data_IF_072941229849
#
_entry.id   IF_072941229849
#
_cell.length_a   1.000
_cell.length_b   1.000
_cell.length_c   1.000
_cell.angle_alpha   90.00
_cell.angle_beta   90.00
_cell.angle_gamma   90.00
#
_symmetry.space_group_name_H-M   'P 1'
#
loop_
_entity.id
_entity.type
_entity.pdbx_description
1 polymer ?
#
# COMPACT_ATOMS: atom_id res chain seq x y z
N UNK A 1 2.12 -1.78 -15.10
CA UNK A 1 2.58 -2.67 -14.42
C UNK A 1 1.65 -4.19 -14.34
N UNK A 2 0.54 -4.10 -13.83
CA UNK A 2 -0.18 -5.13 -14.02
C UNK A 2 -0.27 -5.83 -15.53
N UNK A 3 -0.76 -5.68 -16.55
CA UNK A 3 -0.51 -6.27 -17.64
C UNK A 3 0.99 -6.45 -18.05
N UNK A 4 2.35 -5.42 -17.36
CA UNK A 4 3.45 -6.33 -17.64
C UNK A 4 4.12 -7.53 -16.92
N UNK A 5 2.97 -7.81 -15.62
CA UNK A 5 3.86 -8.62 -15.31
C UNK A 5 2.54 -9.54 -14.71
N UNK A 6 1.90 -10.23 -15.67
CA UNK A 6 0.78 -11.16 -16.22
C UNK A 6 2.02 -11.57 -17.11
N UNK A 7 2.57 -11.54 -17.90
CA UNK A 7 3.57 -12.10 -19.21
C UNK A 7 5.02 -12.32 -18.31
N UNK A 8 5.46 -11.78 -17.27
CA UNK A 8 6.37 -12.42 -16.58
C UNK A 8 5.56 -13.97 -15.36
N UNK A 9 5.00 -13.43 -14.47
CA UNK A 9 4.29 -14.36 -14.29
C UNK A 9 3.55 -15.58 -15.01
N UNK A 10 2.85 -15.45 -16.18
CA UNK A 10 2.62 -16.55 -16.71
C UNK A 10 3.91 -17.08 -17.65
N UNK A 11 5.17 -16.15 -18.21
CA UNK A 11 6.16 -17.01 -18.36
C UNK A 11 7.21 -18.07 -16.83
N UNK A 12 6.70 -17.94 -16.11
CA UNK A 12 7.09 -18.49 -14.36
C UNK A 12 5.92 -19.40 -14.25
N UNK A 13 4.82 -19.66 -14.50
CA UNK A 13 3.55 -20.59 -14.27
C UNK A 13 2.57 -20.36 -15.80
N UNK A 14 3.09 -21.22 -16.93
CA UNK A 14 2.78 -21.40 -17.78
C UNK A 14 1.43 -21.97 -18.21
N UNK A 15 1.76 -22.85 -16.76
CA UNK A 15 0.21 -23.69 -16.86
C UNK A 15 -1.04 -22.79 -15.53
N UNK A 16 -0.47 -22.01 -14.93
CA UNK A 16 -2.01 -21.35 -13.70
C UNK A 16 -3.04 -21.02 -14.71
N UNK A 17 -4.18 -21.85 -14.24
CA UNK A 17 -5.57 -21.53 -15.25
C UNK A 17 -5.93 -20.21 -15.11
N UNK A 18 -5.26 -19.46 -13.75
CA UNK A 18 -6.01 -18.02 -13.24
C UNK A 18 -4.85 -16.91 -13.06
N UNK A 19 -3.66 -16.93 -13.90
CA UNK A 19 -2.87 -15.99 -13.86
C UNK A 19 -3.07 -14.10 -13.44
N UNK A 20 -3.99 -13.91 -14.23
CA UNK A 20 -4.31 -12.43 -13.95
C UNK A 20 -5.48 -12.52 -13.00
N UNK A 21 -6.32 -13.35 -12.73
CA UNK A 21 -6.93 -13.26 -11.46
C UNK A 21 -5.98 -13.34 -10.18
N UNK A 22 -4.82 -14.01 -10.18
CA UNK A 22 -4.06 -14.27 -9.10
C UNK A 22 -3.33 -12.90 -8.76
N UNK A 23 -2.62 -12.56 -10.19
CA UNK A 23 -2.10 -11.08 -9.74
C UNK A 23 -2.81 -9.94 -9.74
N UNK A 24 -4.01 -9.62 -9.91
CA UNK A 24 -5.19 -8.91 -9.50
C UNK A 24 -5.02 -9.01 -8.31
N UNK A 25 -5.40 -9.68 -7.65
CA UNK A 25 -5.69 -10.58 -6.15
C UNK A 25 -4.57 -9.49 -4.82
N UNK A 26 -3.53 -10.36 -5.95
CA UNK A 26 -2.40 -9.63 -4.94
C UNK A 26 -1.84 -8.30 -4.83
N UNK A 27 -2.62 -7.66 -6.29
CA UNK A 27 -2.26 -6.21 -6.29
C UNK A 27 -3.07 -5.43 -5.39
N UNK A 28 -4.49 -5.48 -5.22
CA UNK A 28 -5.36 -5.37 -4.14
C UNK A 28 -5.09 -5.46 -3.16
N UNK A 29 -4.84 -7.11 -2.30
CA UNK A 29 -3.78 -6.71 -1.67
C UNK A 29 -3.02 -6.01 -0.66
N UNK A 30 -1.87 -6.06 -1.68
CA UNK A 30 -1.03 -4.89 -1.52
C UNK A 30 -1.42 -3.64 -1.24
N UNK A 31 -2.59 -3.17 -2.14
CA UNK A 31 -2.80 -1.94 -1.89
C UNK A 31 -3.61 -1.66 -0.56
N UNK A 32 -4.44 -3.09 0.00
CA UNK A 32 -4.88 -2.70 1.36
C UNK A 32 -3.67 -2.80 2.20
N UNK A 33 -2.69 -3.82 2.41
CA UNK A 33 -1.93 -3.45 3.38
C UNK A 33 -1.31 -2.14 3.51
N UNK A 34 -0.78 -1.58 2.15
CA UNK A 34 -0.85 -0.59 1.93
C UNK A 34 -1.02 0.87 2.83
N UNK A 35 -2.43 0.82 2.37
CA UNK A 35 -3.41 1.67 3.22
C UNK A 35 -3.58 1.18 4.53
N UNK A 36 -3.54 0.41 5.17
CA UNK A 36 -3.73 -0.24 6.61
C UNK A 36 -2.62 0.07 7.32
N UNK A 37 -1.10 -0.09 6.34
CA UNK A 37 -0.09 0.22 7.30
C UNK A 37 0.49 1.80 6.64
N UNK A 38 -0.53 2.53 6.21
CA UNK A 38 0.58 4.05 5.82
C UNK A 38 1.21 4.52 6.91
N UNK A 39 0.51 4.77 7.88
CA UNK A 39 0.99 5.79 8.99
C UNK A 39 2.19 4.87 9.80
N UNK A 40 2.14 3.83 9.55
CA UNK A 40 4.07 3.41 10.07
C UNK A 40 4.74 4.48 9.51
N UNK A 41 4.81 4.39 8.33
CA UNK A 41 6.02 4.36 7.21
C UNK A 41 6.22 6.15 6.80
N UNK A 42 4.54 7.27 7.41
CA UNK A 42 4.53 8.86 7.91
C UNK A 42 6.19 9.22 8.96
N UNK A 43 6.51 10.54 8.37
CA UNK A 43 7.83 11.17 9.49
C UNK A 43 6.50 12.29 10.03
N UNK A 44 6.90 12.66 10.88
CA UNK A 44 5.83 13.66 11.94
C UNK A 44 5.32 14.47 11.41
N UNK A 45 6.04 14.88 9.96
CA UNK A 45 5.40 16.20 9.33
C UNK A 45 4.56 15.45 8.36
N UNK A 46 4.52 14.69 7.69
CA UNK A 46 3.77 13.78 6.68
C UNK A 46 2.32 13.24 7.80
N UNK A 47 2.46 12.70 8.69
CA UNK A 47 1.36 12.89 9.27
C UNK A 47 0.62 13.57 10.22
N UNK A 48 1.22 14.87 10.22
CA UNK A 48 0.04 16.19 10.37
C UNK A 48 -0.08 16.43 9.09
N UNK A 49 0.22 15.98 7.75
CA UNK A 49 -0.47 16.58 6.57
C UNK A 49 -1.86 15.58 6.03
N UNK A 50 -1.35 14.44 6.56
CA UNK A 50 -2.20 13.29 6.37
C UNK A 50 -3.60 13.63 7.32
N UNK A 51 -3.36 14.10 8.48
CA UNK A 51 -4.09 15.00 9.46
C UNK A 51 -5.04 15.95 8.77
N UNK A 52 -4.46 16.53 8.36
CA UNK A 52 -5.02 18.04 7.89
C UNK A 52 -6.06 17.45 6.67
N UNK A 53 -5.72 16.68 5.67
CA UNK A 53 -6.04 15.79 4.82
C UNK A 53 -7.80 15.41 5.37
N UNK A 54 -7.56 14.49 6.32
CA UNK A 54 -8.62 13.37 6.43
C UNK A 54 -9.34 14.76 7.53
N UNK A 55 -9.17 15.61 8.22
CA UNK A 55 -10.21 16.59 8.73
C UNK A 55 -11.03 17.61 7.74
N UNK A 56 -9.63 17.88 6.31
CA UNK A 56 -10.36 18.56 5.30
C UNK A 56 -11.82 17.71 5.09
N UNK A 57 -11.63 16.77 4.38
CA UNK A 57 -12.65 15.12 4.39
C UNK A 57 -14.02 15.07 5.30
N UNK A 58 -13.57 15.50 6.82
CA UNK A 58 -14.56 14.86 7.46
C UNK A 58 -15.71 15.87 7.49
N UNK A 59 -15.36 17.49 7.22
CA UNK A 59 -15.45 18.58 7.52
C UNK A 59 -16.24 18.56 6.03
N UNK A 60 -15.91 18.27 4.87
CA UNK A 60 -17.08 18.21 3.50
C UNK A 60 -17.97 16.99 3.97
N UNK A 61 -18.25 16.38 4.92
CA UNK A 61 -18.75 15.12 5.73
C UNK A 61 -19.62 15.63 6.77
N UNK A 62 -19.58 16.74 6.76
CA UNK A 62 -20.37 17.30 8.25
C UNK A 62 -19.94 16.67 9.46
N UNK A 63 -18.79 15.69 9.76
CA UNK A 63 -17.95 15.00 10.80
C UNK A 63 -16.59 15.68 11.64
N UNK A 64 -16.84 15.03 13.04
CA UNK A 64 -15.74 16.53 13.56
C UNK A 64 -14.47 15.99 13.70
N UNK A 65 -13.64 17.12 13.46
CA UNK A 65 -11.74 16.91 12.88
C UNK A 65 -11.55 15.75 14.14
N UNK A 66 -11.09 15.40 13.93
CA UNK A 66 -9.79 14.15 14.65
C UNK A 66 -8.16 15.04 15.15
N UNK A 67 -8.18 14.72 16.42
CA UNK A 67 -6.68 15.03 16.68
C UNK A 67 -5.63 14.10 16.03
N UNK A 68 -4.12 14.46 16.96
CA UNK A 68 -3.36 13.34 15.91
C UNK A 68 -3.28 12.20 16.92
N UNK A 69 -3.62 12.29 18.51
CA UNK A 69 -3.96 10.85 19.52
C UNK A 69 -4.90 10.51 19.30
N UNK A 70 -6.01 11.04 18.52
CA UNK A 70 -7.62 9.96 18.25
C UNK A 70 -6.84 9.54 16.33
N UNK A 71 -6.37 9.85 16.12
CA UNK A 71 -5.79 9.13 14.49
C UNK A 71 -4.82 8.02 14.91
N UNK A 72 -3.83 8.45 16.11
CA UNK A 72 -3.06 7.02 16.03
C UNK A 72 -4.00 6.10 17.15
N UNK A 73 -4.84 6.48 17.94
CA UNK A 73 -5.78 5.35 18.32
C UNK A 73 -6.58 4.76 17.81
N UNK A 74 -7.47 5.29 16.68
CA UNK A 74 -8.13 4.63 15.39
C UNK A 74 -7.26 3.45 14.17
N UNK A 75 -5.69 4.01 14.87
CA UNK A 75 -5.02 3.17 13.65
C UNK A 75 -4.45 1.80 14.48
N UNK A 76 -4.56 2.02 15.88
CA UNK A 76 -4.33 1.03 16.59
C UNK A 76 -4.85 -0.26 16.69
N UNK A 77 -5.96 0.41 16.71
CA UNK A 77 -7.29 -0.94 16.17
C UNK A 77 -7.55 -1.17 14.96
N UNK A 78 -7.68 -2.72 14.73
CA UNK A 78 -7.29 -3.51 13.24
C UNK A 78 -8.30 -3.09 12.83
N UNK A 79 -9.87 -3.09 13.19
CA UNK A 79 -11.38 -2.91 12.78
C UNK A 79 -11.68 -1.64 12.71
N UNK A 80 -11.30 -0.57 13.56
CA UNK A 80 -11.50 0.94 13.01
C UNK A 80 -10.49 1.39 11.64
N UNK A 81 -9.20 0.64 11.68
CA UNK A 81 -8.31 0.48 10.95
C UNK A 81 -8.41 0.41 9.21
N UNK A 82 -9.54 0.01 8.95
CA UNK A 82 -10.26 -0.75 8.56
C UNK A 82 -11.37 0.18 7.66
N UNK A 83 -12.10 0.58 8.59
CA UNK A 83 -13.08 1.09 8.32
C UNK A 83 -12.30 2.74 8.17
N UNK A 84 -11.35 3.41 8.36
CA UNK A 84 -11.04 4.66 8.40
C UNK A 84 -9.86 4.70 6.67
N UNK A 85 -10.14 3.59 6.37
CA UNK A 85 -9.21 2.93 4.92
C UNK A 85 -9.97 2.47 3.98
N UNK A 86 -11.01 1.71 4.10
CA UNK A 86 -12.18 1.71 3.31
C UNK A 86 -12.93 3.08 3.13
N UNK A 87 -13.04 4.09 3.87
CA UNK A 87 -13.92 5.12 3.94
C UNK A 87 -13.43 5.51 2.12
N UNK A 88 -14.25 5.56 1.24
CA UNK A 88 -14.59 5.87 -0.25
C UNK A 88 -13.84 7.74 -0.41
N UNK A 89 -13.73 8.37 0.53
CA UNK A 89 -13.19 9.90 0.87
C UNK A 89 -11.70 9.58 0.97
N UNK A 90 -11.01 8.27 1.07
CA UNK A 90 -9.74 8.50 1.69
C UNK A 90 -9.01 7.32 1.59
N UNK A 91 -8.44 7.14 0.18
CA UNK A 91 -7.92 6.38 -0.60
C UNK A 91 -6.32 6.97 -0.74
N UNK A 92 -5.91 6.59 0.38
CA UNK A 92 -4.06 7.02 0.20
C UNK A 92 -3.82 7.02 -1.02
N UNK A 93 -4.03 5.73 -1.54
CA UNK A 93 -2.94 5.81 -2.72
C UNK A 93 -3.45 6.92 -3.71
N UNK A 94 -3.88 7.59 -3.77
CA UNK A 94 -4.32 8.64 -4.35
C UNK A 94 -3.80 10.27 -3.90
N UNK A 95 -3.77 10.40 -2.53
CA UNK A 95 -2.76 11.37 -2.15
C UNK A 95 -1.94 11.37 -1.70
N UNK A 96 -1.21 9.99 -1.37
CA UNK A 96 0.47 9.44 -1.17
C UNK A 96 0.95 8.98 -2.75
N UNK A 97 1.51 9.24 -3.16
CA UNK A 97 2.05 8.55 -4.86
C UNK A 97 3.15 7.76 -4.36
N UNK A 98 3.61 7.38 -5.45
CA UNK A 98 4.46 6.54 -5.43
C UNK A 98 6.15 5.83 -4.83
N UNK A 99 5.91 7.66 -3.77
CA UNK A 99 7.75 7.82 -2.79
C UNK A 99 7.24 7.12 -1.62
N UNK A 100 5.73 7.28 -1.28
CA UNK A 100 5.51 6.51 0.14
C UNK A 100 4.85 4.95 -0.09
N UNK A 101 4.94 4.75 -1.61
CA UNK A 101 4.31 3.14 -1.91
C UNK A 101 5.93 2.36 -1.88
N UNK A 102 6.93 3.06 -2.66
CA UNK A 102 8.33 2.33 -2.36
C UNK A 102 8.76 2.79 -0.91
N UNK A 103 8.32 3.26 -0.23
CA UNK A 103 9.24 3.05 1.47
C UNK A 103 8.17 1.95 2.24
N UNK A 104 7.02 1.43 1.95
CA UNK A 104 6.40 0.73 2.49
C UNK A 104 6.39 -0.61 2.00
N UNK A 105 6.95 -1.12 0.64
CA UNK A 105 7.69 -2.04 -0.37
C UNK A 105 8.60 -1.88 0.32
N UNK A 106 10.12 -1.43 0.62
CA UNK A 106 11.26 -1.58 1.17
C UNK A 106 11.39 -1.94 2.39
N UNK A 107 10.31 -1.39 2.91
CA UNK A 107 9.78 -2.11 5.07
C UNK A 107 9.43 -3.22 4.70
N UNK A 108 8.71 -3.79 4.22
CA UNK A 108 8.00 -5.14 3.71
C UNK A 108 8.77 -6.11 3.10
N UNK A 109 9.83 -5.45 2.42
CA UNK A 109 10.90 -6.63 1.55
C UNK A 109 11.68 -6.50 2.85
N UNK A 110 12.49 -5.82 3.52
CA UNK A 110 13.45 -6.13 4.45
C UNK A 110 12.57 -7.19 5.73
N UNK A 111 11.52 -7.19 5.74
CA UNK A 111 10.58 -8.24 6.77
C UNK A 111 10.67 -9.67 6.17
N UNK A 112 10.12 -9.54 4.90
CA UNK A 112 9.74 -11.08 4.13
C UNK A 112 11.34 -11.36 3.09
N UNK A 113 12.14 -10.90 2.95
CA UNK A 113 13.17 -10.84 2.06
C UNK A 113 13.92 -12.18 2.66
N UNK A 114 14.09 -12.39 3.93
CA UNK A 114 15.44 -13.50 4.19
C UNK A 114 14.13 -15.02 4.83
N UNK A 115 14.62 -15.81 3.76
CA UNK A 115 14.57 -17.23 3.86
C UNK A 115 13.07 -18.03 3.08
N UNK A 116 12.13 -17.05 2.25
CA UNK A 116 11.16 -18.13 1.83
C UNK A 116 11.42 -18.50 0.52
N UNK A 117 10.49 -19.93 0.44
CA UNK A 117 10.53 -21.06 0.01
C UNK A 117 9.11 -20.92 -0.81
N UNK A 118 9.46 -21.52 -2.23
CA UNK A 118 7.50 -22.38 -2.86
C UNK A 118 7.05 -20.34 -2.91
N UNK A 119 5.92 -20.40 -2.87
CA UNK A 119 4.55 -19.45 -3.39
C UNK A 119 5.13 -18.30 -2.87
N UNK A 120 5.59 -18.68 -1.74
CA UNK A 120 5.86 -16.74 -1.10
C UNK A 120 7.05 -16.24 -1.78
N UNK A 121 7.97 -16.82 -2.56
CA UNK A 121 9.02 -16.52 -3.15
C UNK A 121 8.57 -15.78 -4.25
N UNK A 122 7.29 -16.13 -5.06
CA UNK A 122 6.79 -15.55 -5.87
C UNK A 122 6.23 -14.23 -5.53
N UNK A 123 5.56 -14.41 -4.02
CA UNK A 123 5.15 -13.16 -3.83
C UNK A 123 6.18 -12.06 -3.50
N UNK A 124 7.13 -12.30 -2.69
CA UNK A 124 8.49 -11.55 -2.46
C UNK A 124 9.16 -11.28 -3.54
N UNK A 125 9.01 -11.82 -5.16
CA UNK A 125 9.84 -11.22 -6.09
C UNK A 125 8.59 -10.39 -6.46
N UNK A 126 7.49 -10.64 -7.02
CA UNK A 126 6.09 -9.65 -7.05
C UNK A 126 6.39 -8.37 -6.30
N UNK A 127 6.48 -8.31 -5.29
CA UNK A 127 6.61 -7.30 -4.34
C UNK A 127 8.13 -6.47 -4.29
N UNK A 128 9.03 -7.13 -4.87
CA UNK A 128 10.28 -6.68 -5.10
C UNK A 128 10.51 -5.54 -6.34
N UNK A 129 10.29 -6.65 -7.20
CA UNK A 129 9.55 -5.61 -9.10
C UNK A 129 8.78 -4.88 -8.68
N UNK A 130 7.22 -4.68 -8.01
CA UNK A 130 6.50 -3.48 -7.61
C UNK A 130 7.82 -2.72 -6.93
N UNK A 131 8.35 -2.36 -6.15
CA UNK A 131 9.33 -2.11 -5.58
C UNK A 131 10.59 -0.90 -6.39
N UNK A 132 11.29 -1.89 -7.06
CA UNK A 132 11.89 -1.34 -8.26
C UNK A 132 11.42 -0.62 -9.23
N UNK A 133 10.15 -0.88 -9.14
CA UNK A 133 9.35 -0.10 -10.44
C UNK A 133 9.06 1.10 -9.96
N UNK A 134 8.83 1.20 -8.72
CA UNK A 134 8.22 2.48 -7.67
C UNK A 134 9.82 3.40 -7.37
N UNK A 135 10.37 2.84 -7.14
CA UNK A 135 11.63 3.24 -6.91
C UNK A 135 12.08 4.26 -8.10
N UNK A 136 12.38 3.62 -9.48
CA UNK A 136 12.84 4.10 -10.97
C UNK A 136 11.70 4.91 -11.45
N UNK A 137 10.71 4.93 -11.12
CA UNK A 137 9.32 6.10 -11.02
C UNK A 137 9.55 7.39 -10.02
N UNK A 138 9.96 6.74 -8.91
CA UNK A 138 10.38 7.70 -8.36
C UNK A 138 11.32 8.90 -8.60
N UNK A 139 12.41 8.23 -9.06
CA UNK A 139 13.77 9.08 -9.38
C UNK A 139 13.38 9.62 -10.64
N UNK A 140 12.91 9.38 -11.51
CA UNK A 140 12.24 9.91 -13.03
C UNK A 140 11.42 11.11 -12.56
N UNK A 141 10.85 11.32 -11.38
CA UNK A 141 9.54 12.44 -11.17
C UNK A 141 9.41 13.13 -9.75
N UNK A 142 11.38 12.38 -8.47
CA UNK A 142 11.51 13.79 -8.36
C UNK A 142 12.32 14.88 -8.11
#
# INVERSE_FOLDING_TARGET
YVKDNKKSFEKLYPNHPKAEELVTTLTEQIKLDFNMNLLTYLTQGEMKQCLAIFNKKRKDQDESELTMEEMKEMYENKDNRIELFNNPGITFSDTYGVVHFARFLKAGYNYYGNEVTGFEKFYVTFFYDLLCFAENFSSEYA
#
